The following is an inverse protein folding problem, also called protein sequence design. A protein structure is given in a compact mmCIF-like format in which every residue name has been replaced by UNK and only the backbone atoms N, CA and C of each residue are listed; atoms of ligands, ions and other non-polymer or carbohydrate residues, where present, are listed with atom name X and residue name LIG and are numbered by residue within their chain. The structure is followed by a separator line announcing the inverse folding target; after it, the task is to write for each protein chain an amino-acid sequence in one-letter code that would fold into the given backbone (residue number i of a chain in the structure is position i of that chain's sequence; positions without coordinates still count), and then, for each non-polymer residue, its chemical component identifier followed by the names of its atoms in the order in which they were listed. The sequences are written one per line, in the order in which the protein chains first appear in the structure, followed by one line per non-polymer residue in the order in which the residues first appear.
data_IF_177067784426
#
_entry.id   IF_177067784426
#
_cell.length_a   1.000
_cell.length_b   1.000
_cell.length_c   1.000
_cell.angle_alpha   90.00
_cell.angle_beta   90.00
_cell.angle_gamma   90.00
#
_symmetry.space_group_name_H-M   'P 1'
#
loop_
_entity.id
_entity.type
_entity.pdbx_description
1 polymer ?
#
# COMPACT_ATOMS: atom_id res chain seq x y z
N UNK A 1 26.92 4.70 -30.05
CA UNK A 1 25.95 4.12 -28.48
C UNK A 1 24.95 5.28 -28.56
N UNK A 2 24.45 4.86 -28.32
CA UNK A 2 22.63 6.12 -28.16
C UNK A 2 22.92 6.39 -26.96
N UNK A 3 22.62 7.95 -27.02
CA UNK A 3 22.76 8.16 -26.32
C UNK A 3 21.23 8.25 -24.49
N UNK A 4 21.95 7.87 -23.71
CA UNK A 4 21.12 7.81 -22.51
C UNK A 4 20.65 9.17 -22.04
N UNK A 5 19.54 8.80 -21.49
CA UNK A 5 18.28 10.03 -21.45
C UNK A 5 18.29 11.51 -22.45
N UNK A 6 18.38 11.65 -23.63
CA UNK A 6 17.88 11.99 -25.03
C UNK A 6 17.10 13.35 -24.37
N UNK A 7 16.23 13.37 -23.53
CA UNK A 7 15.20 14.81 -23.16
C UNK A 7 15.91 15.54 -22.74
N UNK A 8 17.29 15.37 -21.47
CA UNK A 8 17.92 16.22 -21.07
C UNK A 8 18.36 17.28 -21.47
N UNK A 9 18.96 17.00 -23.10
CA UNK A 9 19.51 18.12 -23.74
C UNK A 9 18.17 18.72 -24.23
N UNK A 10 17.43 17.94 -25.18
CA UNK A 10 16.35 18.50 -25.54
C UNK A 10 15.64 19.13 -25.25
N UNK A 11 15.28 19.19 -24.07
CA UNK A 11 14.42 20.03 -23.15
C UNK A 11 15.27 21.07 -22.47
N UNK A 12 16.14 20.90 -21.95
CA UNK A 12 17.14 21.84 -20.40
C UNK A 12 18.14 21.91 -21.05
N UNK A 13 18.79 21.68 -22.46
CA UNK A 13 20.53 22.41 -22.97
C UNK A 13 21.43 21.89 -22.19
N UNK A 14 21.29 20.43 -21.61
CA UNK A 14 22.23 20.20 -20.37
C UNK A 14 23.41 19.10 -21.15
N UNK A 15 24.31 19.74 -21.81
CA UNK A 15 25.34 19.11 -23.03
C UNK A 15 26.79 19.06 -21.96
N UNK A 16 27.47 19.69 -21.83
CA UNK A 16 28.68 19.76 -21.19
C UNK A 16 28.10 20.94 -19.97
N UNK A 17 29.42 20.73 -19.13
CA UNK A 17 29.78 21.69 -17.83
C UNK A 17 28.24 21.67 -16.95
N UNK A 18 27.15 20.85 -17.06
CA UNK A 18 25.83 20.94 -16.55
C UNK A 18 26.34 20.30 -14.79
N UNK A 19 26.17 20.85 -13.85
CA UNK A 19 26.55 20.52 -12.52
C UNK A 19 25.28 19.40 -12.31
N UNK A 20 25.39 18.61 -10.99
CA UNK A 20 24.24 17.60 -10.83
C UNK A 20 23.41 17.77 -9.66
N UNK A 21 23.25 19.10 -9.60
CA UNK A 21 22.11 19.62 -9.12
C UNK A 21 21.26 20.35 -10.19
N UNK A 22 21.10 20.34 -11.46
CA UNK A 22 20.80 20.91 -12.61
C UNK A 22 20.19 19.55 -13.19
N UNK A 23 20.68 18.57 -13.54
CA UNK A 23 20.43 17.21 -13.74
C UNK A 23 19.38 16.61 -12.91
N UNK A 24 20.08 16.92 -11.06
CA UNK A 24 19.27 16.44 -10.15
C UNK A 24 17.59 17.45 -9.97
N UNK A 25 17.29 18.74 -11.04
CA UNK A 25 16.74 19.10 -10.94
C UNK A 25 15.85 19.00 -12.25
N UNK A 26 16.24 18.41 -13.24
CA UNK A 26 15.45 17.90 -14.59
C UNK A 26 14.94 16.51 -13.99
N UNK A 27 15.44 15.58 -13.19
CA UNK A 27 14.66 14.64 -13.21
C UNK A 27 13.92 14.60 -12.06
N UNK A 28 14.12 15.65 -11.43
CA UNK A 28 12.22 16.01 -10.29
C UNK A 28 11.16 16.32 -11.22
N UNK A 29 11.60 17.37 -11.82
CA UNK A 29 10.44 17.04 -12.94
C UNK A 29 9.88 16.26 -14.02
N UNK A 30 10.80 15.43 -14.67
CA UNK A 30 10.09 14.26 -14.33
C UNK A 30 9.37 13.12 -13.87
N UNK A 31 9.82 13.03 -12.55
CA UNK A 31 9.47 12.86 -11.53
C UNK A 31 8.29 13.42 -11.08
N UNK A 32 7.47 14.73 -10.80
CA UNK A 32 6.93 15.26 -10.91
C UNK A 32 5.31 14.79 -10.34
N UNK A 33 4.83 14.30 -11.21
CA UNK A 33 3.53 13.91 -11.11
C UNK A 33 3.86 12.17 -9.75
N UNK A 34 4.71 10.96 -9.79
CA UNK A 34 4.95 10.69 -8.46
C UNK A 34 4.91 11.40 -7.54
N UNK A 35 5.44 13.16 -8.01
CA UNK A 35 5.64 13.57 -6.49
C UNK A 35 4.79 14.00 -5.91
N UNK A 36 3.61 14.61 -6.78
CA UNK A 36 2.31 14.58 -6.08
C UNK A 36 1.59 14.43 -5.44
N UNK A 37 1.60 12.71 -6.50
CA UNK A 37 0.65 11.89 -5.86
C UNK A 37 1.24 11.31 -4.88
N UNK A 38 2.77 10.92 -4.34
CA UNK A 38 3.00 10.53 -2.86
C UNK A 38 2.78 11.66 -1.81
N UNK A 39 2.38 12.78 -2.32
CA UNK A 39 2.64 13.80 -1.34
C UNK A 39 1.17 14.29 -0.86
N UNK A 40 -0.01 13.81 -1.21
CA UNK A 40 -1.19 13.95 -1.40
C UNK A 40 -1.89 12.75 -1.15
N UNK A 41 -1.07 11.57 -0.83
CA UNK A 41 -1.21 10.33 -0.19
C UNK A 41 -1.04 10.05 1.33
N UNK A 42 0.24 10.97 1.74
CA UNK A 42 0.20 10.90 2.81
C UNK A 42 -0.04 11.17 3.86
N UNK A 43 -0.70 12.13 4.41
CA UNK A 43 -1.76 12.97 5.12
C UNK A 43 -2.86 12.08 5.47
N UNK A 44 -3.79 11.63 4.33
CA UNK A 44 -5.10 11.17 4.19
C UNK A 44 -4.48 9.32 5.09
N UNK A 45 -3.66 8.93 4.12
CA UNK A 45 -3.45 7.50 4.89
C UNK A 45 -2.72 7.21 6.33
N UNK A 46 -2.17 7.94 6.93
CA UNK A 46 -1.18 8.58 8.27
C UNK A 46 -2.73 8.62 9.24
N UNK A 47 -3.97 9.80 8.92
CA UNK A 47 -5.06 10.18 9.71
C UNK A 47 -5.73 8.95 9.50
N UNK A 48 -6.63 8.33 8.36
CA UNK A 48 -7.28 7.73 8.32
C UNK A 48 -6.69 6.48 8.73
N UNK A 49 -5.61 5.51 8.53
CA UNK A 49 -4.98 4.21 9.34
C UNK A 49 -5.24 4.48 10.70
N UNK A 50 -4.53 5.99 11.58
CA UNK A 50 -4.82 5.90 12.63
C UNK A 50 -6.04 6.12 13.03
N UNK A 51 -6.78 6.76 12.80
CA UNK A 51 -8.55 6.79 12.96
C UNK A 51 -9.24 4.96 13.06
N UNK A 52 -8.88 4.40 12.12
CA UNK A 52 -8.94 2.89 11.92
C UNK A 52 -8.30 2.41 13.13
N UNK A 53 -7.36 2.32 13.21
CA UNK A 53 -6.72 1.23 14.78
C UNK A 53 -6.89 1.90 15.41
N UNK A 54 -7.16 3.34 16.06
CA UNK A 54 -8.45 3.94 17.16
C UNK A 54 -9.56 3.12 17.77
N UNK A 55 -10.25 3.43 16.70
CA UNK A 55 -11.62 3.28 16.77
C UNK A 55 -11.69 1.41 16.37
N UNK A 56 -11.17 0.52 16.03
CA UNK A 56 -11.15 -0.96 16.23
C UNK A 56 -10.47 -1.40 17.10
N UNK A 57 -9.64 -0.40 17.77
CA UNK A 57 -9.02 -0.77 19.14
C UNK A 57 -10.33 -1.07 20.41
N UNK A 58 -10.45 0.18 20.63
CA UNK A 58 -10.77 1.10 21.90
C UNK A 58 -12.61 0.64 21.31
N UNK A 59 -13.39 0.15 20.71
CA UNK A 59 -14.59 0.18 20.35
C UNK A 59 -14.83 -1.25 20.01
N UNK A 60 -14.52 -2.16 19.48
CA UNK A 60 -14.83 -3.26 19.09
C UNK A 60 -14.10 -4.44 19.57
N UNK A 61 -14.82 -5.51 20.10
CA UNK A 61 -14.75 -6.85 20.92
C UNK A 61 -13.66 -7.78 19.83
N UNK A 62 -12.73 -8.01 20.51
CA UNK A 62 -11.66 -9.07 20.09
C UNK A 62 -12.34 -10.15 19.19
N UNK A 63 -11.87 -9.92 17.58
CA UNK A 63 -12.53 -11.12 16.86
C UNK A 63 -11.30 -11.11 15.41
N UNK A 64 -11.21 -12.40 14.35
CA UNK A 64 -10.58 -12.50 13.47
C UNK A 64 -10.53 -11.45 12.73
N UNK A 65 -12.30 -10.31 12.43
CA UNK A 65 -11.93 -9.54 11.26
C UNK A 65 -11.73 -8.58 12.11
N UNK A 66 -11.69 -8.19 13.36
CA UNK A 66 -10.76 -6.87 13.93
C UNK A 66 -9.41 -6.96 13.75
N UNK A 67 -9.02 -8.28 13.91
CA UNK A 67 -7.54 -8.13 13.81
C UNK A 67 -6.85 -8.19 12.68
N UNK A 68 -7.69 -8.51 11.21
CA UNK A 68 -7.08 -8.22 10.17
C UNK A 68 -6.90 -6.64 9.79
N UNK A 69 -8.21 -6.46 10.41
CA UNK A 69 -8.61 -5.06 10.53
C UNK A 69 -6.92 -4.19 10.79
N UNK A 70 -7.40 -4.24 11.95
CA UNK A 70 -5.86 -4.04 13.00
C UNK A 70 -4.26 -4.11 12.11
N UNK A 71 -4.66 -5.36 11.44
CA UNK A 71 -2.62 -5.48 11.06
C UNK A 71 -2.92 -4.63 9.53
N UNK A 72 -3.63 -4.59 8.78
CA UNK A 72 -3.90 -3.84 7.30
C UNK A 72 -3.72 -2.60 7.80
N UNK A 73 -4.30 -2.05 8.45
CA UNK A 73 -3.98 -0.58 9.24
C UNK A 73 -2.72 -0.31 9.76
N UNK A 74 -2.20 -1.37 10.58
CA UNK A 74 -0.68 -1.16 10.52
C UNK A 74 -0.10 -1.05 9.72
N UNK A 75 0.19 -1.67 8.54
CA UNK A 75 0.71 -1.84 7.75
C UNK A 75 0.64 -0.90 6.76
N UNK A 76 -0.85 -0.59 6.72
CA UNK A 76 -0.79 0.93 5.83
C UNK A 76 -0.04 1.99 6.55
N UNK A 77 -0.32 2.06 8.06
CA UNK A 77 0.42 3.25 8.69
C UNK A 77 1.97 3.46 8.26
N UNK A 78 2.72 2.12 8.46
CA UNK A 78 4.06 1.93 8.63
C UNK A 78 4.46 2.29 7.35
N UNK A 79 3.74 1.84 6.10
CA UNK A 79 3.97 2.38 4.44
C UNK A 79 4.12 3.46 4.52
N UNK A 80 2.96 4.71 5.30
CA UNK A 80 2.60 6.28 5.18
C UNK A 80 3.66 6.74 5.71
N UNK A 81 4.73 5.91 7.03
CA UNK A 81 5.28 7.02 7.78
C UNK A 81 7.16 6.57 7.57
N UNK A 82 7.04 5.25 6.73
CA UNK A 82 8.63 4.48 6.37
C UNK A 82 8.33 4.73 4.79
N UNK A 83 7.78 4.30 4.13
CA UNK A 83 7.83 3.59 2.61
C UNK A 83 7.67 4.83 2.01
N UNK A 84 6.46 5.74 2.17
CA UNK A 84 6.25 7.30 1.27
C UNK A 84 7.34 7.91 1.72
N UNK A 85 7.74 8.37 2.78
CA UNK A 85 9.00 9.44 2.84
C UNK A 85 10.33 8.53 2.48
N UNK A 86 10.73 7.51 2.70
CA UNK A 86 11.82 6.93 1.46
C UNK A 86 11.50 7.33 0.50
N UNK A 87 10.27 7.00 -0.51
CA UNK A 87 10.30 7.08 -1.71
C UNK A 87 10.29 8.97 -2.01
N UNK A 88 9.59 9.79 -1.28
CA UNK A 88 9.63 10.71 -1.58
C UNK A 88 11.33 11.24 -1.86
N UNK A 89 12.18 11.10 -0.77
CA UNK A 89 13.70 11.34 -0.61
C UNK A 89 14.17 10.95 -1.75
N UNK A 90 13.73 9.80 -2.51
CA UNK A 90 14.28 9.23 -4.08
C UNK A 90 13.77 10.29 -4.86
N UNK A 91 12.96 10.53 -4.92
CA UNK A 91 12.50 11.22 -5.82
C UNK A 91 13.05 13.02 -5.93
N UNK A 92 12.85 13.18 -4.79
CA UNK A 92 13.65 14.35 -4.30
C UNK A 92 15.37 14.42 -4.69
N UNK A 93 15.78 13.42 -4.84
CA UNK A 93 17.47 13.30 -4.87
C UNK A 93 17.33 12.28 -6.23
N UNK A 94 16.90 12.08 -7.12
CA UNK A 94 16.74 10.73 -8.06
C UNK A 94 18.24 10.75 -8.66
N UNK A 95 19.24 11.50 -8.50
CA UNK A 95 20.48 11.22 -9.30
C UNK A 95 21.25 11.72 -8.21
N UNK A 96 21.00 12.16 -6.99
CA UNK A 96 22.01 12.64 -6.12
C UNK A 96 21.86 11.97 -5.24
N UNK A 97 21.68 10.81 -4.77
CA UNK A 97 21.22 9.79 -4.21
C UNK A 97 22.63 9.07 -3.34
N UNK A 98 23.19 9.57 -2.31
CA UNK A 98 24.60 9.33 -2.17
C UNK A 98 24.80 8.19 -1.00
N UNK A 99 23.74 8.29 -0.32
CA UNK A 99 23.59 7.24 1.17
C UNK A 99 22.76 5.76 0.76
N UNK A 100 23.96 5.13 0.59
CA UNK A 100 23.68 4.11 0.49
C UNK A 100 22.74 2.74 1.44
N UNK A 101 23.10 3.50 2.64
CA UNK A 101 22.15 2.48 3.94
C UNK A 101 20.60 3.19 3.73
N UNK A 102 20.79 4.47 3.70
CA UNK A 102 18.88 4.55 3.62
C UNK A 102 18.67 3.52 2.38
N UNK A 103 19.13 3.70 1.05
CA UNK A 103 18.61 3.10 0.05
C UNK A 103 18.35 1.19 0.18
N UNK A 104 19.09 0.72 1.05
CA UNK A 104 18.95 -0.31 1.09
C UNK A 104 17.90 -1.25 2.28
N UNK A 105 17.92 -0.35 3.31
CA UNK A 105 16.75 -0.06 4.17
C UNK A 105 15.77 0.38 4.01
N UNK A 106 15.55 1.58 3.43
CA UNK A 106 14.15 1.77 2.13
C UNK A 106 13.71 1.14 1.32
N UNK A 107 14.41 0.22 0.35
CA UNK A 107 14.36 -0.61 -0.37
C UNK A 107 13.44 -2.17 0.65
N UNK A 108 14.13 -2.30 1.29
CA UNK A 108 14.03 -3.84 1.94
C UNK A 108 12.65 -3.68 2.63
N UNK A 109 12.38 -2.53 3.72
CA UNK A 109 11.64 -1.81 4.36
C UNK A 109 10.25 -1.95 3.64
N UNK A 110 10.44 -1.52 2.09
CA UNK A 110 9.31 -1.26 1.51
C UNK A 110 8.48 -2.87 0.54
N UNK A 111 9.81 -3.74 0.92
CA UNK A 111 9.58 -5.09 -0.31
C UNK A 111 8.61 -5.61 1.00
N UNK A 112 9.29 -5.86 2.82
CA UNK A 112 8.50 -6.62 3.59
C UNK A 112 7.20 -5.82 4.45
N UNK A 113 7.16 -4.62 3.88
CA UNK A 113 5.57 -3.92 4.43
C UNK A 113 4.44 -4.57 2.70
N UNK A 114 4.71 -4.53 1.74
CA UNK A 114 4.32 -4.83 0.61
C UNK A 114 3.60 -6.60 0.94
N UNK A 115 4.82 -7.37 1.00
CA UNK A 115 4.82 -8.64 1.01
C UNK A 115 3.88 -9.20 2.37
N UNK A 116 3.98 -8.51 3.69
CA UNK A 116 2.96 -8.65 4.37
C UNK A 116 1.55 -8.62 4.26
N UNK A 117 1.58 -7.20 3.28
CA UNK A 117 -0.31 -6.79 3.06
C UNK A 117 -0.82 -7.62 2.41
N UNK A 118 -0.28 -8.36 1.10
CA UNK A 118 -0.11 -9.63 0.40
C UNK A 118 -0.25 -11.13 0.94
N UNK A 119 0.19 -11.37 1.75
CA UNK A 119 0.30 -13.00 2.89
C UNK A 119 -1.11 -12.97 3.43
N UNK A 120 -0.82 -11.61 4.50
CA UNK A 120 -2.36 -11.31 5.16
C UNK A 120 -3.64 -11.61 4.24
N UNK A 121 -3.53 -10.93 3.08
CA UNK A 121 -5.05 -11.42 2.58
C UNK A 121 -5.30 -12.77 2.60
N UNK A 122 -4.21 -13.45 2.00
CA UNK A 122 -4.01 -14.85 2.30
C UNK A 122 -4.74 -15.50 3.53
N UNK A 123 -4.59 -15.33 4.21
CA UNK A 123 -4.98 -15.96 5.59
C UNK A 123 -6.46 -15.13 6.00
N UNK A 124 -6.56 -13.95 5.39
CA UNK A 124 -7.86 -13.23 5.44
C UNK A 124 -8.89 -14.64 4.04
N UNK A 125 -8.60 -14.90 3.26
CA UNK A 125 -8.76 -15.44 2.42
C UNK A 125 -9.51 -16.79 2.85
N UNK A 126 -8.94 -17.63 3.53
CA UNK A 126 -8.63 -18.79 3.86
C UNK A 126 -9.67 -18.52 5.28
N UNK A 127 -9.62 -17.66 5.75
CA UNK A 127 -10.85 -17.87 6.82
C UNK A 127 -12.15 -17.19 6.47
N UNK A 128 -12.31 -16.37 5.47
CA UNK A 128 -13.34 -16.33 5.12
C UNK A 128 -14.17 -17.51 4.31
N UNK A 129 -12.99 -17.99 3.43
CA UNK A 129 -13.63 -19.98 3.37
C UNK A 129 -13.67 -20.65 4.15
N UNK A 130 -13.09 -20.79 5.13
CA UNK A 130 -13.44 -21.92 6.22
C UNK A 130 -14.85 -21.34 6.87
N UNK A 131 -15.03 -20.11 7.30
CA UNK A 131 -16.70 -19.73 7.96
C UNK A 131 -17.53 -20.02 7.25
N UNK A 132 -17.42 -20.01 5.19
CA UNK A 132 -18.54 -19.96 4.40
C UNK A 132 -18.73 -21.30 3.99
N UNK A 133 -17.55 -21.74 3.64
CA UNK A 133 -17.69 -22.75 2.48
C UNK A 133 -17.53 -24.64 3.52
N UNK A 134 -17.47 -24.19 5.03
CA UNK A 134 -16.60 -25.06 5.63
C UNK A 134 -17.07 -25.26 7.20
N UNK A 135 -18.52 -24.59 7.36
CA UNK A 135 -19.01 -24.13 9.00
C UNK A 135 -18.39 -25.52 10.17
N UNK A 136 -18.65 -26.73 9.27
CA UNK A 136 -18.49 -28.16 10.25
C UNK A 136 -16.98 -28.26 10.50
N UNK A 137 -16.34 -27.59 9.93
CA UNK A 137 -14.99 -28.01 9.97
C UNK A 137 -13.99 -27.44 10.99
N UNK A 138 -12.88 -27.69 11.56
CA UNK A 138 -11.99 -27.06 12.21
C UNK A 138 -12.11 -25.52 11.73
N UNK A 139 -12.26 -24.21 13.00
CA UNK A 139 -11.87 -23.03 12.30
C UNK A 139 -10.63 -22.29 12.98
N UNK A 140 -10.29 -21.60 12.31
CA UNK A 140 -9.05 -20.75 12.82
C UNK A 140 -9.52 -20.24 13.74
N UNK A 141 -8.29 -20.24 15.01
CA UNK A 141 -9.13 -19.99 16.57
C UNK A 141 -8.90 -18.12 16.06
N UNK A 142 -9.39 -17.48 17.15
CA UNK A 142 -9.36 -16.06 17.00
C UNK A 142 -8.57 -16.20 17.74
N UNK A 143 -7.69 -16.31 18.75
CA UNK A 143 -6.35 -16.22 19.53
C UNK A 143 -5.20 -16.07 18.30
N UNK A 144 -5.31 -17.23 17.82
CA UNK A 144 -4.34 -18.02 16.89
C UNK A 144 -3.98 -16.86 15.40
N UNK A 145 -5.08 -16.33 14.95
CA UNK A 145 -5.00 -15.12 14.01
C UNK A 145 -4.10 -13.98 13.70
N UNK A 146 -3.42 -13.41 14.83
CA UNK A 146 -2.71 -12.62 14.94
C UNK A 146 -1.17 -13.09 14.52
N UNK A 147 -1.15 -14.41 14.74
CA UNK A 147 0.24 -15.21 15.32
C UNK A 147 0.27 -15.69 13.75
N UNK A 148 -1.00 -16.13 12.91
CA UNK A 148 -0.38 -16.00 11.59
C UNK A 148 -0.41 -15.07 11.05
N UNK A 149 -0.50 -14.11 11.06
CA UNK A 149 -0.37 -12.68 10.18
C UNK A 149 0.87 -12.09 11.01
N UNK A 150 1.51 -12.91 12.15
CA UNK A 150 3.06 -12.46 12.95
C UNK A 150 3.61 -12.97 11.83
N UNK A 151 3.23 -14.57 11.37
CA UNK A 151 3.93 -15.73 10.76
C UNK A 151 4.21 -15.47 9.01
N UNK A 152 3.32 -14.43 8.98
CA UNK A 152 3.36 -14.53 7.60
C UNK A 152 4.42 -12.76 7.22
N UNK A 153 4.68 -11.83 8.23
CA UNK A 153 5.47 -10.85 8.35
C UNK A 153 7.04 -11.34 8.53
N UNK A 154 6.91 -12.13 9.13
CA UNK A 154 8.60 -12.97 9.89
C UNK A 154 8.55 -13.79 8.05
N UNK A 155 7.73 -14.40 7.29
CA UNK A 155 8.17 -14.68 5.86
C UNK A 155 8.38 -13.52 5.03
N UNK A 156 7.76 -12.24 4.83
CA UNK A 156 8.10 -11.67 4.19
C UNK A 156 9.54 -10.85 4.26
N UNK A 157 10.07 -10.77 5.57
CA UNK A 157 11.22 -10.62 6.31
C UNK A 157 12.13 -11.24 4.95
N UNK A 158 12.21 -12.39 5.40
CA UNK A 158 13.12 -13.74 4.88
C UNK A 158 13.11 -13.38 3.78
N UNK A 159 12.22 -13.21 3.05
CA UNK A 159 11.79 -13.16 1.63
C UNK A 159 12.48 -11.99 0.99
N UNK A 160 12.31 -10.75 1.37
CA UNK A 160 13.08 -9.52 1.55
C UNK A 160 14.24 -9.24 1.64
N UNK A 161 15.24 -9.96 2.22
CA UNK A 161 16.27 -10.19 2.89
C UNK A 161 17.52 -10.22 1.16
N UNK A 162 17.31 -10.05 0.07
CA UNK A 162 17.75 -10.39 -1.17
C UNK A 162 17.61 -8.54 -1.35
N UNK A 163 16.59 -8.09 -1.36
CA UNK A 163 16.58 -6.96 -1.71
C UNK A 163 17.42 -5.90 -0.73
N UNK A 164 17.42 -6.32 0.64
CA UNK A 164 18.46 -5.47 1.45
C UNK A 164 20.23 -5.82 0.76
N UNK A 165 20.28 -6.59 0.10
CA UNK A 165 21.77 -6.75 -0.85
C UNK A 165 21.78 -6.47 -1.65
N UNK A 166 20.89 -6.42 -3.01
CA UNK A 166 21.05 -6.53 -4.17
C UNK A 166 20.25 -5.02 -4.47
N UNK A 167 20.23 -4.34 -3.81
CA UNK A 167 19.88 -2.74 -4.04
C UNK A 167 21.03 -2.28 -3.70
N UNK A 168 21.22 -0.89 -4.21
CA UNK A 168 22.46 0.21 -3.62
C UNK A 168 22.55 1.56 -4.42
N UNK A 169 23.62 1.82 -4.10
CA UNK A 169 24.12 3.10 -5.26
C UNK A 169 24.51 2.10 -6.80
N UNK A 170 23.65 3.13 -7.50
CA UNK A 170 24.03 2.54 -8.87
C UNK A 170 24.05 4.17 -9.90
N UNK A 171 25.37 3.88 -10.63
CA UNK A 171 25.94 5.07 -11.54
C UNK A 171 24.55 5.26 -12.55
N UNK A 172 24.10 6.60 -13.02
CA UNK A 172 23.56 6.59 -13.85
C UNK A 172 24.81 7.76 -14.85
N UNK A 173 24.33 7.00 -16.02
CA UNK A 173 25.15 7.31 -17.47
C UNK A 173 24.05 8.82 -17.83
N UNK A 174 24.59 9.76 -17.52
CA UNK A 174 24.04 11.14 -18.00
C UNK A 174 24.50 11.33 -19.16
N UNK A 175 25.26 11.29 -19.88
CA UNK A 175 25.86 11.80 -21.02
C UNK A 175 26.58 12.78 -20.87
N UNK A 176 27.04 13.66 -19.70
CA UNK A 176 27.64 14.70 -19.36
C UNK A 176 29.01 14.05 -19.15
N UNK A 177 30.16 14.43 -19.45
CA UNK A 177 31.47 13.93 -19.35
C UNK A 177 31.75 14.81 -18.00
N UNK A 178 32.61 13.82 -17.28
CA UNK A 178 33.07 14.23 -15.63
C UNK A 178 31.96 14.50 -14.53
N UNK A 179 30.49 13.97 -15.12
CA UNK A 179 29.32 14.12 -14.05
C UNK A 179 29.36 12.99 -13.36
N UNK A 180 29.10 13.00 -12.44
CA UNK A 180 29.25 11.36 -11.13
C UNK A 180 27.70 11.66 -10.88
N UNK A 181 26.79 11.11 -11.57
CA UNK A 181 25.12 10.45 -10.88
C UNK A 181 25.36 9.36 -10.22
N UNK A 182 24.55 9.50 -9.41
CA UNK A 182 24.18 8.33 -8.38
C UNK A 182 22.21 8.34 -8.10
N UNK A 183 21.96 6.68 -8.45
CA UNK A 183 20.76 6.91 -7.71
C UNK A 183 20.65 5.49 -6.93
N UNK A 184 19.59 4.91 -6.07
CA UNK A 184 18.80 4.59 -5.65
C UNK A 184 18.05 3.15 -6.51
N UNK A 185 19.13 2.13 -6.93
CA UNK A 185 18.47 0.92 -7.87
C UNK A 185 19.54 -0.28 -7.62
N UNK A 186 19.05 -0.94 -8.51
CA UNK A 186 20.54 -2.41 -8.35
C UNK A 186 21.67 -1.53 -8.42
N UNK A 187 22.42 -2.35 -7.08
CA UNK A 187 23.64 -1.97 -7.14
C UNK A 187 25.09 -2.00 -7.78
N UNK A 188 25.52 -1.48 -8.65
CA UNK A 188 26.81 -1.13 -9.76
C UNK A 188 27.08 -2.72 -9.57
N UNK A 189 27.59 -2.96 -8.50
CA UNK A 189 28.07 -4.72 -8.60
C UNK A 189 27.36 -5.95 -8.85
N UNK A 190 25.99 -5.59 -8.99
CA UNK A 190 25.25 -6.70 -9.67
C UNK A 190 24.56 -5.83 -10.83
N UNK A 191 25.02 -4.93 -11.64
CA UNK A 191 23.96 -4.85 -12.76
C UNK A 191 24.64 -5.33 -13.95
N UNK A 192 25.82 -6.54 -14.08
CA UNK A 192 26.38 -7.25 -15.09
C UNK A 192 25.37 -8.66 -14.66
N UNK A 193 25.05 -9.10 -13.48
CA UNK A 193 24.51 -9.90 -13.02
C UNK A 193 23.50 -9.96 -12.89
N UNK A 194 22.45 -11.28 -13.35
CA UNK A 194 21.29 -12.08 -13.38
C UNK A 194 20.55 -11.96 -12.05
N UNK A 195 21.13 -11.59 -11.42
CA UNK A 195 20.69 -12.43 -10.14
C UNK A 195 19.62 -11.13 -9.11
N UNK A 196 19.29 -9.75 -9.60
CA UNK A 196 18.64 -9.01 -9.03
C UNK A 196 17.27 -9.28 -10.47
N UNK A 197 17.09 -9.73 -11.83
CA UNK A 197 15.96 -10.36 -12.29
C UNK A 197 15.22 -11.63 -11.84
N UNK A 198 15.92 -11.79 -11.41
CA UNK A 198 16.45 -13.33 -11.10
C UNK A 198 15.36 -13.54 -10.03
N UNK A 199 15.44 -13.15 -9.26
CA UNK A 199 15.17 -12.44 -7.58
C UNK A 199 14.01 -11.64 -7.70
N UNK A 200 13.51 -10.44 -8.83
CA UNK A 200 12.46 -9.83 -9.09
C UNK A 200 11.00 -11.02 -9.80
N UNK A 201 11.58 -12.15 -10.80
CA UNK A 201 11.02 -12.84 -11.36
C UNK A 201 10.42 -13.39 -10.66
N UNK A 202 11.22 -14.41 -9.64
CA UNK A 202 10.65 -15.15 -8.55
C UNK A 202 9.87 -14.44 -7.42
N UNK A 203 10.27 -13.73 -7.13
CA UNK A 203 9.14 -13.03 -6.22
C UNK A 203 7.67 -12.38 -6.97
N UNK A 204 7.50 -12.24 -8.44
CA UNK A 204 6.51 -11.58 -9.15
C UNK A 204 5.46 -13.16 -9.48
N UNK A 205 6.36 -14.48 -9.58
CA UNK A 205 5.68 -15.70 -9.55
C UNK A 205 4.95 -16.13 -8.65
N UNK A 206 5.52 -15.69 -7.42
CA UNK A 206 5.65 -15.91 -5.75
C UNK A 206 4.13 -15.63 -5.84
N UNK A 207 4.17 -14.14 -6.30
CA UNK A 207 2.92 -13.20 -5.76
C UNK A 207 1.88 -13.60 -6.82
N UNK A 208 2.18 -14.29 -8.48
CA UNK A 208 1.11 -14.57 -9.08
C UNK A 208 0.21 -15.69 -8.41
N UNK A 209 1.34 -16.21 -8.01
CA UNK A 209 0.84 -17.87 -7.23
C UNK A 209 -0.18 -17.30 -6.07
N UNK A 210 0.30 -16.59 -5.53
CA UNK A 210 -0.82 -16.17 -4.20
C UNK A 210 -2.07 -15.18 -4.86
N UNK A 211 -1.83 -14.91 -5.38
CA UNK A 211 -2.89 -13.74 -6.11
C UNK A 211 -4.07 -15.13 -6.87
N UNK A 212 -3.92 -15.88 -7.35
CA UNK A 212 -4.04 -16.91 -8.09
C UNK A 212 -5.00 -17.93 -6.70
N UNK A 213 -4.16 -18.35 -6.05
CA UNK A 213 -4.58 -18.85 -4.21
C UNK A 213 -5.76 -17.99 -4.03
N UNK A 214 -5.96 -16.91 -3.67
CA UNK A 214 -6.29 -15.79 -3.14
C UNK A 214 -7.87 -16.07 -3.91
N UNK A 215 -7.40 -15.68 -5.34
CA UNK A 215 -9.03 -15.42 -6.20
C UNK A 215 -9.71 -17.27 -6.35
N UNK A 216 -8.98 -18.28 -6.88
CA UNK A 216 -9.53 -19.61 -6.39
C UNK A 216 -10.73 -19.77 -4.45
N UNK A 217 -9.84 -18.96 -3.63
CA UNK A 217 -10.83 -19.14 -2.52
C UNK A 217 -12.17 -18.57 -2.11
N UNK A 218 -11.92 -16.82 -2.97
CA UNK A 218 -12.93 -16.14 -2.57
C UNK A 218 -13.85 -16.26 -4.19
N UNK A 219 -13.62 -17.22 -4.77
CA UNK A 219 -14.49 -17.72 -6.18
C UNK A 219 -15.19 -19.11 -5.18
N UNK A 220 -14.55 -19.77 -4.79
CA UNK A 220 -15.86 -20.37 -3.95
C UNK A 220 -16.73 -20.01 -2.74
N UNK A 221 -15.90 -19.21 -2.12
CA UNK A 221 -17.00 -18.26 -1.27
C UNK A 221 -18.17 -17.38 -2.06
N UNK A 222 -18.00 -16.59 -2.78
CA UNK A 222 -19.00 -16.15 -3.43
C UNK A 222 -20.12 -17.25 -4.31
N UNK A 223 -19.28 -18.27 -4.89
CA UNK A 223 -20.13 -19.11 -5.24
C UNK A 223 -21.05 -19.96 -4.06
N UNK A 224 -20.65 -20.03 -2.68
CA UNK A 224 -21.18 -20.66 -1.69
C UNK A 224 -22.37 -19.64 -1.05
N UNK A 225 -21.75 -18.00 -0.95
CA UNK A 225 -23.20 -17.35 -0.86
C UNK A 225 -23.94 -17.22 -1.45
N UNK A 226 -23.89 -17.28 -2.83
CA UNK A 226 -25.22 -17.30 -3.83
C UNK A 226 -25.74 -18.62 -3.79
N UNK A 227 -25.23 -19.69 -3.75
CA UNK A 227 -25.99 -21.21 -2.95
C UNK A 227 -26.76 -20.71 -1.81
N UNK A 228 -26.23 -20.58 -1.07
CA UNK A 228 -27.25 -20.01 0.53
C UNK A 228 -27.92 -19.47 0.13
N UNK A 229 -28.38 -18.12 -0.73
CA UNK A 229 -29.07 -17.24 -1.33
C UNK A 229 -30.35 -18.08 -2.14
N UNK A 230 -29.83 -18.88 -2.94
CA UNK A 230 -30.98 -19.71 -4.23
C UNK A 230 -31.60 -20.48 -2.87
N UNK A 231 -31.18 -21.30 -2.27
CA UNK A 231 -31.39 -22.43 -1.12
C UNK A 231 -32.61 -21.79 -0.01
N UNK A 232 -32.15 -20.72 0.10
CA UNK A 232 -33.49 -19.87 1.00
C UNK A 232 -34.58 -19.71 1.04
N UNK A 233 -35.14 -20.94 1.04
CA UNK A 233 -36.84 -21.24 1.76
C UNK A 233 -36.94 -20.48 3.13
N UNK A 234 -38.04 -19.98 2.88
CA UNK A 234 -38.49 -19.22 4.01
C UNK A 234 -38.81 -20.39 5.16
N UNK A 235 -38.30 -20.94 5.78
CA UNK A 235 -38.23 -21.78 6.96
C UNK A 235 -38.13 -20.93 8.34
N UNK A 236 -38.68 -20.82 9.21
CA UNK A 236 -38.19 -20.05 10.40
C UNK A 236 -37.44 -20.69 11.48
N UNK A 237 -35.72 -20.11 10.45
CA UNK A 237 -34.68 -20.44 10.75
C UNK A 237 -34.49 -19.87 12.16
N UNK A 238 -33.56 -19.91 13.27
CA UNK A 238 -33.12 -19.44 13.98
C UNK A 238 -32.94 -17.62 13.89
N UNK A 239 -33.47 -16.73 14.40
CA UNK A 239 -33.35 -15.40 14.42
C UNK A 239 -31.69 -14.64 14.40
N UNK A 240 -30.89 -15.44 15.53
CA UNK A 240 -29.44 -15.52 15.83
C UNK A 240 -29.05 -16.04 14.51
N UNK A 241 -29.04 -16.85 13.96
CA UNK A 241 -27.88 -17.52 13.46
C UNK A 241 -27.98 -16.62 12.48
N UNK A 242 -29.71 -16.41 11.59
CA UNK A 242 -29.25 -15.21 10.10
C UNK A 242 -28.75 -14.38 10.74
N UNK A 243 -28.85 -12.99 11.73
CA UNK A 243 -28.22 -12.34 11.86
C UNK A 243 -26.80 -12.29 11.79
N UNK A 244 -26.36 -13.89 12.65
CA UNK A 244 -24.87 -13.96 12.77
C UNK A 244 -23.81 -13.88 11.30
N UNK A 245 -25.18 -14.68 10.38
CA UNK A 245 -24.64 -15.11 8.91
C UNK A 245 -24.74 -13.72 7.92
N UNK A 246 -26.02 -12.77 8.24
CA UNK A 246 -25.38 -11.30 7.04
C UNK A 246 -24.85 -11.02 7.78
N UNK A 247 -24.14 -10.80 9.19
CA UNK A 247 -22.79 -9.85 9.79
C UNK A 247 -21.37 -10.64 8.79
N UNK A 248 -21.32 -11.86 8.88
CA UNK A 248 -20.35 -12.73 8.19
C UNK A 248 -20.41 -12.58 6.79
N UNK A 249 -21.38 -12.14 5.93
CA UNK A 249 -21.41 -12.17 4.65
C UNK A 249 -21.11 -10.68 4.02
N UNK A 250 -21.57 -9.55 5.29
CA UNK A 250 -21.32 -8.38 5.10
C UNK A 250 -19.60 -7.99 5.33
N UNK A 251 -18.96 -9.01 6.58
CA UNK A 251 -17.18 -8.48 6.65
C UNK A 251 -16.43 -9.24 5.51
N UNK A 252 -17.17 -10.26 4.73
CA UNK A 252 -16.88 -11.11 3.92
C UNK A 252 -16.65 -9.67 2.59
N UNK A 253 -18.02 -9.21 2.03
CA UNK A 253 -17.59 -8.18 1.12
C UNK A 253 -16.83 -7.26 1.25
N UNK A 254 -17.09 -6.63 2.36
CA UNK A 254 -15.53 -5.33 2.89
C UNK A 254 -13.87 -6.17 2.88
N UNK A 255 -13.66 -7.53 2.82
CA UNK A 255 -12.63 -7.79 2.63
C UNK A 255 -11.98 -8.31 1.31
N UNK A 256 -12.97 -9.07 1.06
CA UNK A 256 -12.95 -8.78 -0.35
C UNK A 256 -12.28 -7.93 -1.48
N UNK A 257 -13.41 -6.12 -1.03
CA UNK A 257 -13.28 -5.33 -1.74
C UNK A 257 -11.62 -4.71 -1.33
N UNK A 258 -11.28 -4.67 -0.35
CA UNK A 258 -9.93 -4.81 0.19
C UNK A 258 -9.15 -5.58 -0.91
N UNK A 259 -9.55 -7.14 -0.90
CA UNK A 259 -8.08 -7.73 -1.42
C UNK A 259 -8.39 -7.22 -3.00
N UNK A 260 -9.32 -7.24 -3.74
CA UNK A 260 -9.45 -6.75 -5.15
C UNK A 260 -8.55 -5.64 -4.66
N UNK A 261 -8.66 -3.75 -4.92
CA UNK A 261 -8.23 -3.15 -4.56
C UNK A 261 -6.68 -3.03 -4.21
N UNK A 262 -5.99 -4.34 -3.79
CA UNK A 262 -5.05 -4.45 -3.78
C UNK A 262 -4.52 -5.12 -4.63
N UNK A 263 -4.81 -5.83 -5.65
CA UNK A 263 -4.82 -6.11 -6.77
C UNK A 263 -4.64 -5.54 -7.99
N UNK A 264 -5.21 -4.36 -7.88
CA UNK A 264 -5.74 -3.59 -8.95
C UNK A 264 -4.27 -2.64 -8.85
N UNK A 265 -4.22 -2.17 -7.57
CA UNK A 265 -3.11 -1.40 -7.18
C UNK A 265 -1.48 -1.80 -7.61
N UNK A 266 -1.41 -2.67 -7.10
CA UNK A 266 0.08 -3.56 -7.41
C UNK A 266 0.08 -3.94 -8.72
N UNK A 267 -0.73 -3.93 -9.72
CA UNK A 267 -0.59 -4.52 -11.14
C UNK A 267 0.17 -3.43 -12.19
N UNK A 268 -0.09 -2.14 -11.80
CA UNK A 268 1.06 -1.86 -12.95
C UNK A 268 2.37 -1.67 -12.68
N UNK A 269 2.77 -1.64 -11.26
CA UNK A 269 4.33 -1.31 -10.89
C UNK A 269 4.66 -2.83 -10.91
N UNK A 270 4.04 -3.70 -11.01
CA UNK A 270 4.61 -4.86 -11.11
C UNK A 270 4.68 -5.19 -12.62
N UNK A 271 4.07 -4.84 -13.70
CA UNK A 271 4.11 -5.11 -15.00
C UNK A 271 5.33 -3.99 -15.48
N UNK A 272 5.32 -2.57 -14.68
CA UNK A 272 6.17 -1.71 -15.56
C UNK A 272 7.72 -2.00 -14.96
N UNK A 273 7.83 -2.56 -13.32
CA UNK A 273 9.54 -3.32 -13.50
C UNK A 273 9.67 -4.52 -13.82
N UNK A 274 8.67 -5.21 -13.98
CA UNK A 274 9.41 -6.34 -15.36
C UNK A 274 9.74 -6.00 -16.79
N UNK A 275 9.17 -4.90 -16.82
CA UNK A 275 9.62 -4.50 -18.47
C UNK A 275 11.02 -3.41 -18.32
N UNK A 276 11.04 -2.79 -16.98
CA UNK A 276 12.63 -1.84 -16.80
C UNK A 276 13.78 -3.01 -16.40
N UNK A 277 13.22 -3.95 -15.55
CA UNK A 277 14.16 -4.95 -15.39
C UNK A 277 14.77 -5.91 -16.73
N UNK A 278 13.85 -6.29 -17.54
CA UNK A 278 14.15 -7.11 -18.58
C UNK A 278 14.84 -6.55 -19.45
N UNK A 279 14.65 -5.34 -19.86
CA UNK A 279 14.88 -4.57 -21.37
C UNK A 279 15.69 -3.54 -20.51
N UNK A 280 17.35 -4.01 -21.01
CA UNK A 280 18.74 -3.27 -20.54
C UNK A 280 18.31 -1.59 -21.11
N UNK A 281 18.73 -0.99 -20.70
CA UNK A 281 17.78 1.08 -21.06
C UNK A 281 17.23 1.31 -21.47
N UNK A 282 16.02 0.13 -20.94
CA UNK A 282 14.61 1.04 -21.21
C UNK A 282 14.52 2.33 -20.82
N UNK A 283 14.60 2.79 -19.59
CA UNK A 283 14.53 3.64 -18.59
C UNK A 283 15.31 4.69 -18.88
N UNK A 284 16.16 4.70 -20.15
CA UNK A 284 17.40 5.55 -20.48
C UNK A 284 16.86 6.22 -21.95
N UNK A 285 15.87 5.47 -22.79
CA UNK A 285 15.47 5.78 -23.79
C UNK A 285 14.01 6.42 -23.66
N UNK A 286 13.37 6.41 -21.96
CA UNK A 286 11.81 7.11 -22.52
C UNK A 286 12.46 8.39 -23.04
N UNK A 287 10.92 9.05 -23.42
CA UNK A 287 10.68 10.33 -23.85
C UNK A 287 10.44 11.15 -22.18
N UNK A 288 10.11 12.46 -21.95
CA UNK A 288 9.96 13.36 -20.91
C UNK A 288 8.65 12.87 -20.43
N UNK A 289 7.93 13.12 -21.62
CA UNK A 289 6.28 12.47 -21.33
C UNK A 289 6.00 11.04 -20.65
N UNK A 290 6.74 9.88 -21.49
CA UNK A 290 6.38 8.53 -21.11
C UNK A 290 7.06 8.50 -19.66
N UNK A 291 8.35 9.00 -19.52
CA UNK A 291 8.90 8.92 -18.47
C UNK A 291 7.84 9.14 -17.15
N UNK A 292 7.62 10.22 -17.23
CA UNK A 292 6.14 10.96 -16.29
C UNK A 292 5.46 10.03 -15.99
N UNK A 293 4.95 9.45 -16.96
CA UNK A 293 3.83 8.83 -17.02
C UNK A 293 4.31 7.06 -16.25
N UNK A 294 5.52 6.79 -16.44
CA UNK A 294 6.00 5.92 -15.94
C UNK A 294 6.19 5.92 -14.44
N UNK A 295 7.23 7.01 -14.26
CA UNK A 295 7.31 7.29 -12.84
C UNK A 295 6.22 7.23 -11.92
N UNK A 296 4.96 7.76 -12.22
CA UNK A 296 3.36 8.30 -12.01
C UNK A 296 3.12 6.39 -11.50
N UNK A 297 2.66 5.65 -12.62
CA UNK A 297 2.44 4.68 -12.83
C UNK A 297 2.97 3.54 -11.91
N UNK A 298 4.23 3.62 -11.97
CA UNK A 298 5.49 2.67 -10.92
C UNK A 298 5.23 3.20 -9.28
N UNK A 299 4.42 4.09 -9.11
CA UNK A 299 3.73 4.57 -7.81
C UNK A 299 2.59 4.14 -7.47
N UNK A 300 1.77 3.66 -8.21
CA UNK A 300 0.85 3.57 -8.13
C UNK A 300 -0.17 2.67 -6.92
N UNK A 301 0.94 1.52 -6.89
CA UNK A 301 0.73 0.69 -5.19
C UNK A 301 0.70 1.13 -4.10
N UNK A 302 0.99 2.94 -4.13
CA UNK A 302 1.13 3.42 -2.89
C UNK A 302 -0.56 3.83 -2.48
N UNK A 303 -1.37 4.08 -3.54
CA UNK A 303 -2.79 4.24 -3.48
C UNK A 303 -3.59 2.91 -2.26
N UNK A 304 -2.99 2.01 -2.08
CA UNK A 304 -3.49 0.81 -1.19
C UNK A 304 -3.22 0.91 0.14
N UNK A 305 -2.64 1.98 0.58
CA UNK A 305 -2.30 2.56 1.95
C UNK A 305 -3.18 3.41 2.40
N UNK A 306 -4.05 4.00 1.54
CA UNK A 306 -5.21 5.07 1.62
C UNK A 306 -6.50 3.81 1.38
N UNK A 307 -6.32 3.17 0.22
CA UNK A 307 -8.10 3.00 0.20
C UNK A 307 -8.34 2.03 1.02
N UNK A 308 -7.71 1.35 1.83
CA UNK A 308 -8.28 0.46 3.12
C UNK A 308 -9.25 0.75 3.97
N UNK A 309 -8.84 2.41 4.57
CA UNK A 309 -9.31 3.45 5.13
C UNK A 309 -10.84 3.87 4.75
N UNK A 310 -10.78 4.08 3.63
CA UNK A 310 -11.82 4.41 2.64
C UNK A 310 -12.73 3.49 2.94
N UNK A 311 -12.20 2.23 2.31
CA UNK A 311 -13.20 0.47 2.18
C UNK A 311 -14.07 0.67 3.13
N UNK A 312 -13.28 0.93 4.54
CA UNK A 312 -13.85 0.58 5.95
C UNK A 312 -15.14 1.66 6.36
N UNK A 313 -14.38 3.50 5.75
CA UNK A 313 -15.62 4.36 5.67
C UNK A 313 -17.08 4.07 4.90
N UNK A 314 -16.62 3.06 4.16
CA UNK A 314 -17.91 3.03 3.23
C UNK A 314 -19.24 1.85 3.32
N UNK A 315 -18.01 1.18 3.71
CA UNK A 315 -18.51 -0.66 3.40
C UNK A 315 -18.84 -0.60 5.48
N UNK A 316 -18.12 -0.24 6.05
CA UNK A 316 -18.30 -0.92 7.47
C UNK A 316 -19.69 0.20 7.99
N UNK A 317 -20.52 0.01 8.28
CA UNK A 317 -21.60 0.35 9.14
C UNK A 317 -21.41 0.43 10.31
N UNK A 318 -21.04 0.07 11.09
CA UNK A 318 -20.51 0.00 12.41
C UNK A 318 -19.12 1.12 12.57
N UNK A 319 -18.14 0.92 11.58
CA UNK A 319 -17.07 1.85 11.43
C UNK A 319 -17.44 3.76 11.29
N UNK A 320 -19.07 3.93 10.49
CA UNK A 320 -19.49 4.20 10.16
C UNK A 320 -20.24 5.17 10.87
N UNK A 321 -20.86 4.26 12.28
CA UNK A 321 -21.89 5.22 13.03
C UNK A 321 -20.73 5.42 14.12
N UNK A 322 -20.06 4.68 14.53
CA UNK A 322 -18.61 5.25 15.31
C UNK A 322 -17.69 6.27 14.77
N UNK A 323 -17.42 6.49 13.50
CA UNK A 323 -17.02 8.31 12.83
C UNK A 323 -18.11 9.22 13.55
N UNK A 324 -19.16 8.95 12.75
CA UNK A 324 -19.87 9.99 13.34
C UNK A 324 -20.35 10.19 14.34
N UNK A 325 -20.21 9.30 15.28
CA UNK A 325 -20.52 9.91 17.15
C UNK A 325 -19.46 10.42 17.51
N UNK A 326 -18.08 10.42 16.71
CA UNK A 326 -17.15 11.14 17.10
C UNK A 326 -17.49 12.64 16.43
N UNK A 327 -17.89 12.88 15.20
CA UNK A 327 -17.99 13.98 14.92
C UNK A 327 -19.15 14.73 15.60
N UNK A 328 -19.91 14.17 16.19
CA UNK A 328 -21.74 14.75 16.90
C UNK A 328 -20.95 15.06 18.41
N UNK A 329 -19.75 14.01 18.92
CA UNK A 329 -19.61 14.71 20.21
C UNK A 329 -18.63 15.73 19.77
N UNK A 330 -17.73 16.01 19.03
CA UNK A 330 -16.74 16.76 19.25
C UNK A 330 -17.79 18.01 18.76
N UNK A 331 -18.83 18.05 17.65
CA UNK A 331 -20.02 19.32 17.83
C UNK A 331 -19.88 19.49 18.93
N UNK A 332 -20.57 18.97 20.05
CA UNK A 332 -20.78 18.86 21.06
C UNK A 332 -20.25 19.67 22.19
N UNK A 333 -18.90 19.15 22.10
CA UNK A 333 -18.32 20.08 22.65
C UNK A 333 -17.49 21.08 22.18
N UNK A 334 -18.01 21.47 21.25
CA UNK A 334 -17.38 22.65 20.56
C UNK A 334 -18.48 23.72 20.98
N UNK A 335 -20.11 23.18 20.41
CA UNK A 335 -21.06 24.09 21.17
C UNK A 335 -20.98 24.85 22.36
N UNK A 336 -20.34 23.89 23.77
CA UNK A 336 -20.27 24.52 24.68
C UNK A 336 -19.00 24.61 25.59
N UNK A 337 -18.39 24.94 24.44
CA UNK A 337 -17.17 25.84 25.16
C UNK A 337 -17.37 26.96 25.90
N UNK A 338 -16.98 27.64 26.75
CA UNK A 338 -17.58 28.31 27.60
C UNK A 338 -16.78 29.74 27.37
N UNK A 339 -16.52 30.14 26.51
CA UNK A 339 -16.25 31.34 26.08
C UNK A 339 -17.45 32.34 24.93
N UNK A 340 -18.78 31.69 24.58
CA UNK A 340 -19.72 31.91 24.44
C UNK A 340 -20.63 32.36 25.46
N UNK A 341 -20.47 31.78 26.46
CA UNK A 341 -21.09 32.13 27.84
C UNK A 341 -20.79 33.59 28.51
N UNK A 342 -19.49 34.01 28.18
CA UNK A 342 -19.32 35.52 28.94
C UNK A 342 -19.62 36.54 28.16
N UNK A 343 -20.69 36.20 26.84
CA UNK A 343 -21.20 37.88 26.10
C UNK A 343 -22.17 38.24 26.18
N UNK A 344 -23.34 36.72 26.69
CA UNK A 344 -24.60 36.84 27.43
C UNK A 344 -25.06 37.29 28.27
N UNK A 345 -23.70 37.74 29.40
CA UNK A 345 -24.21 38.37 30.72
C UNK A 345 -23.82 39.42 30.86
N UNK A 346 -23.71 40.66 30.22
CA UNK A 346 -23.26 42.16 29.88
C UNK A 346 -24.39 42.83 29.45
N UNK A 347 -25.55 42.29 29.62
CA UNK A 347 -26.86 43.05 28.76
C UNK A 347 -27.95 43.26 29.99
N UNK A 348 -27.55 43.01 31.02
CA UNK A 348 -28.79 43.09 31.87
C UNK A 348 -28.51 43.70 33.36
N UNK A 349 -27.84 44.87 33.20
CA UNK A 349 -28.26 46.01 34.45
C UNK A 349 -27.44 47.26 34.39
N UNK A 350 -28.71 47.92 34.34
CA UNK A 350 -28.85 49.67 34.42
C UNK A 350 -29.32 50.20 32.93
#
# INVERSE_FOLDING_TARGET
MEQCFPWLEAKYGLETNATLSEVNHAFRDWNLGALVFICVLILPGILGNSLVVAIFYRNFKKSAYRTFVLWLASLDLAGCVIVMPYLLVNILTPVSMDNEIVCKLGRFLSHVIMMTSHFILVVIAADRYRKICKPHSSQIPQSQTSLFCLGMLLLSVVISLPAGVLYGNNSVPTGIPGLKAIRCFTADKYMDSPAHLVYYIVINILGAIVTLFITLLYTKVILKIRQQFRERVPNGGNVADEKLNRKLVKTTWTLLAVTIVFVLTIFPHTVLALVDYSVKHFYCHLSFAEGFMFNFAMHFFLLNSVLNCVIYGFMDNRFQKKILLLFRRQQFDVNNDPLDTKNASSTNNL
#
